data_IF_535362099598
#
_entry.id   IF_535362099598
#
_cell.length_a   1.000
_cell.length_b   1.000
_cell.length_c   1.000
_cell.angle_alpha   90.00
_cell.angle_beta   90.00
_cell.angle_gamma   90.00
#
_symmetry.space_group_name_H-M   'P 1'
#
loop_
_entity.id
_entity.type
_entity.pdbx_description
1 polymer ?
#
# COMPACT_ATOMS: atom_id res chain seq x y z
N UNK A 1 -39.40 -4.52 -21.65
CA UNK A 1 -39.67 -4.15 -23.37
C UNK A 1 -39.13 -2.44 -22.71
N UNK A 2 -38.17 -2.34 -23.54
CA UNK A 2 -37.68 -0.78 -24.12
C UNK A 2 -38.75 0.48 -23.71
N UNK A 3 -37.98 1.19 -23.22
CA UNK A 3 -38.03 2.77 -22.98
C UNK A 3 -37.05 3.23 -21.97
N UNK A 4 -35.89 3.94 -22.38
CA UNK A 4 -35.64 5.18 -22.41
C UNK A 4 -33.98 5.35 -22.27
N UNK A 5 -34.03 5.43 -24.10
CA UNK A 5 -32.54 6.27 -24.54
C UNK A 5 -32.77 7.93 -24.22
N UNK A 6 -31.52 8.54 -24.21
CA UNK A 6 -31.40 10.25 -24.66
C UNK A 6 -32.12 11.50 -24.05
N UNK A 7 -31.09 11.76 -22.69
CA UNK A 7 -31.09 12.98 -21.87
C UNK A 7 -29.98 13.04 -21.65
N UNK A 8 -28.70 13.09 -22.29
CA UNK A 8 -27.52 13.36 -21.72
C UNK A 8 -26.53 14.15 -22.29
N UNK A 9 -27.25 15.30 -23.08
CA UNK A 9 -26.08 16.05 -23.65
C UNK A 9 -27.00 17.69 -23.75
N UNK A 10 -27.47 18.00 -22.37
CA UNK A 10 -28.22 19.83 -22.53
C UNK A 10 -27.60 20.29 -20.88
N UNK A 11 -26.45 20.15 -20.17
CA UNK A 11 -26.12 20.97 -19.29
C UNK A 11 -24.84 21.01 -19.36
N UNK A 12 -24.11 20.61 -20.01
CA UNK A 12 -22.70 21.47 -20.27
C UNK A 12 -22.81 23.25 -21.12
N UNK A 13 -22.37 23.70 -20.61
CA UNK A 13 -22.44 25.28 -21.54
C UNK A 13 -23.37 26.51 -20.85
N UNK A 14 -22.83 26.65 -18.91
CA UNK A 14 -23.50 27.56 -18.08
C UNK A 14 -22.63 27.79 -16.81
N UNK A 15 -21.53 27.12 -16.65
CA UNK A 15 -20.99 27.39 -15.46
C UNK A 15 -19.45 27.71 -15.61
N UNK A 16 -19.39 28.04 -16.33
CA UNK A 16 -17.82 28.70 -17.09
C UNK A 16 -17.81 30.17 -16.50
N UNK A 17 -18.50 31.01 -15.82
CA UNK A 17 -18.35 32.35 -16.04
C UNK A 17 -18.96 32.99 -14.57
N UNK A 18 -19.29 32.25 -13.62
CA UNK A 18 -19.16 33.39 -12.00
C UNK A 18 -18.50 31.86 -11.61
N UNK A 19 -17.86 32.19 -10.46
CA UNK A 19 -16.63 31.98 -9.96
C UNK A 19 -17.20 31.30 -8.52
N UNK A 20 -15.94 30.40 -8.11
CA UNK A 20 -16.07 29.10 -7.22
C UNK A 20 -16.71 28.22 -7.19
N UNK A 21 -16.39 27.52 -7.88
CA UNK A 21 -16.96 25.97 -7.28
C UNK A 21 -15.73 25.37 -7.12
N UNK A 22 -15.08 25.52 -5.50
CA UNK A 22 -14.16 24.59 -4.41
C UNK A 22 -14.99 23.04 -4.89
N UNK A 23 -14.52 22.59 -6.06
CA UNK A 23 -14.79 21.28 -6.01
C UNK A 23 -13.69 20.61 -5.12
N UNK A 24 -14.60 20.06 -4.15
CA UNK A 24 -13.67 18.95 -3.01
C UNK A 24 -13.05 17.83 -4.13
N UNK A 25 -11.78 18.43 -4.72
CA UNK A 25 -10.80 17.29 -4.54
C UNK A 25 -11.12 16.01 -3.52
N UNK A 26 -11.78 15.14 -4.23
CA UNK A 26 -11.88 13.80 -3.84
C UNK A 26 -10.18 13.62 -3.62
N UNK A 27 -9.32 13.58 -2.82
CA UNK A 27 -8.52 13.06 -2.67
C UNK A 27 -8.78 11.70 -2.58
N UNK A 28 -8.17 11.64 -4.18
CA UNK A 28 -8.41 9.95 -3.92
C UNK A 28 -7.29 9.36 -3.07
N UNK A 29 -7.75 8.35 -2.06
CA UNK A 29 -6.92 7.82 -0.98
C UNK A 29 -6.24 6.74 -1.94
N UNK A 30 -4.87 6.93 -2.22
CA UNK A 30 -3.90 6.30 -2.44
C UNK A 30 -4.17 4.94 -2.19
N UNK A 31 -3.96 4.03 -2.72
CA UNK A 31 -4.43 2.67 -1.54
C UNK A 31 -2.98 1.96 -1.66
N UNK A 32 -1.82 1.86 -0.76
CA UNK A 32 -1.33 1.19 -0.64
C UNK A 32 -1.84 -0.20 -0.65
N UNK A 33 -1.22 -0.93 -1.55
CA UNK A 33 -1.38 -2.59 -1.87
C UNK A 33 -0.18 -3.23 -1.97
N UNK A 34 0.01 -4.17 -1.19
CA UNK A 34 1.12 -5.71 -1.45
C UNK A 34 1.81 -5.05 -3.11
N UNK A 35 2.56 -4.58 -3.41
CA UNK A 35 2.88 -4.62 -5.17
C UNK A 35 3.84 -6.05 -5.49
N UNK A 36 4.92 -6.41 -4.97
CA UNK A 36 5.20 -7.86 -5.28
C UNK A 36 5.22 -8.95 -3.90
N UNK A 37 5.01 -10.13 -4.49
CA UNK A 37 5.32 -11.03 -3.62
C UNK A 37 5.76 -12.28 -4.52
N UNK A 38 6.35 -12.89 -3.45
CA UNK A 38 6.95 -14.28 -3.55
C UNK A 38 7.36 -15.68 -2.90
N UNK A 39 6.21 -16.37 -3.21
CA UNK A 39 6.33 -18.07 -2.16
C UNK A 39 7.42 -18.90 -2.73
N UNK A 40 7.72 -19.59 -2.09
CA UNK A 40 8.77 -20.75 -2.14
C UNK A 40 7.87 -21.87 -0.89
N UNK A 41 7.84 -22.93 -1.35
CA UNK A 41 7.10 -24.11 -0.51
C UNK A 41 8.09 -25.43 -0.38
N UNK A 42 8.26 -25.49 1.00
CA UNK A 42 8.96 -26.91 1.42
C UNK A 42 8.33 -27.94 1.95
N UNK A 43 8.41 -29.25 1.97
CA UNK A 43 7.83 -29.79 2.54
C UNK A 43 8.47 -30.38 3.70
N UNK A 44 8.02 -30.25 4.72
CA UNK A 44 8.05 -30.76 5.97
C UNK A 44 7.80 -31.95 6.41
N UNK A 45 8.41 -32.40 7.33
CA UNK A 45 7.54 -33.71 7.78
C UNK A 45 6.07 -33.20 8.67
N UNK A 46 5.71 -32.14 8.90
CA UNK A 46 4.52 -31.94 9.79
C UNK A 46 3.48 -31.26 8.41
N UNK A 47 3.74 -31.20 6.77
CA UNK A 47 3.22 -30.71 5.96
C UNK A 47 4.07 -29.71 5.17
N UNK A 48 3.62 -29.18 4.27
CA UNK A 48 3.81 -27.86 3.27
C UNK A 48 4.15 -26.71 4.27
N UNK A 49 5.46 -26.16 4.10
CA UNK A 49 5.56 -24.69 4.87
C UNK A 49 5.98 -23.90 3.44
N UNK A 50 4.77 -22.92 3.54
CA UNK A 50 5.31 -21.86 2.61
C UNK A 50 5.43 -20.74 3.15
N UNK A 51 6.70 -20.21 2.30
CA UNK A 51 7.43 -18.97 3.02
C UNK A 51 7.78 -17.89 1.82
N UNK A 52 7.98 -16.65 2.02
CA UNK A 52 8.39 -15.89 1.09
C UNK A 52 8.56 -14.37 1.41
N UNK A 53 8.36 -13.43 0.38
CA UNK A 53 8.52 -12.13 0.49
C UNK A 53 7.24 -11.37 0.14
N UNK A 54 7.21 -10.43 0.77
CA UNK A 54 6.09 -9.63 0.56
C UNK A 54 6.56 -7.95 0.09
N UNK A 55 6.39 -7.20 -0.80
CA UNK A 55 6.39 -5.15 -0.73
C UNK A 55 5.12 -4.95 -0.94
N UNK A 56 5.43 -3.63 0.03
CA UNK A 56 4.12 -2.89 -0.13
C UNK A 56 4.79 -1.48 -0.55
N UNK A 57 4.25 -0.67 -1.13
CA UNK A 57 4.23 0.64 -1.29
C UNK A 57 3.23 1.44 -0.73
N UNK A 58 3.91 2.81 -1.04
CA UNK A 58 3.25 3.76 -0.40
C UNK A 58 3.14 5.15 -0.79
N UNK A 59 2.53 6.25 -1.93
CA UNK A 59 2.90 7.23 -2.70
C UNK A 59 2.95 8.33 -1.77
N UNK A 60 4.10 9.41 -1.98
CA UNK A 60 4.19 10.55 -1.38
C UNK A 60 4.36 11.08 -1.96
N UNK A 61 4.84 12.77 -1.86
CA UNK A 61 4.43 14.00 -2.54
C UNK A 61 5.34 13.91 -3.99
N UNK A 62 6.84 13.18 -3.68
CA UNK A 62 7.67 13.52 -4.30
C UNK A 62 8.37 11.65 -4.62
N UNK A 63 7.69 10.81 -4.39
CA UNK A 63 7.70 9.76 -4.63
C UNK A 63 7.46 8.65 -3.56
N UNK A 64 8.03 7.29 -3.37
CA UNK A 64 7.71 6.27 -2.93
C UNK A 64 8.31 5.98 -1.85
N UNK A 65 7.33 5.53 -0.75
CA UNK A 65 7.81 4.65 0.47
C UNK A 65 7.64 2.84 0.01
N UNK A 66 9.01 2.22 0.65
CA UNK A 66 9.05 0.93 0.44
C UNK A 66 9.45 0.07 1.75
N UNK A 67 8.40 -1.06 1.76
CA UNK A 67 8.53 -2.01 3.10
C UNK A 67 8.81 -3.49 2.16
N UNK A 68 9.47 -4.00 2.43
CA UNK A 68 9.47 -5.59 2.17
C UNK A 68 9.63 -6.91 3.03
N UNK A 69 9.20 -7.50 3.23
CA UNK A 69 8.83 -8.37 4.58
C UNK A 69 9.06 -9.92 4.45
N UNK A 70 9.70 -10.38 4.97
CA UNK A 70 9.62 -12.18 4.81
C UNK A 70 8.80 -12.58 5.73
N UNK A 71 8.07 -13.47 5.04
CA UNK A 71 6.90 -14.13 5.68
C UNK A 71 6.51 -15.85 5.66
N UNK A 72 5.75 -16.40 6.60
CA UNK A 72 5.79 -17.98 6.67
C UNK A 72 4.41 -18.61 6.52
N UNK A 73 4.05 -19.55 6.45
CA UNK A 73 2.33 -19.97 6.53
C UNK A 73 2.87 -21.61 6.63
N UNK A 74 2.36 -21.68 7.77
CA UNK A 74 2.46 -23.38 8.26
C UNK A 74 1.36 -24.09 7.99
N UNK A 75 0.94 -25.21 7.84
CA UNK A 75 -0.45 -25.99 7.86
C UNK A 75 -1.26 -25.33 8.63
N UNK A 76 -2.84 -25.31 8.28
CA UNK A 76 -3.69 -25.00 9.25
C UNK A 76 -3.45 -23.44 9.90
N UNK A 77 -2.67 -22.13 9.68
CA UNK A 77 -2.14 -21.49 10.23
C UNK A 77 -2.13 -20.16 9.01
N UNK A 78 -2.58 -18.68 9.53
CA UNK A 78 -2.33 -17.79 9.34
C UNK A 78 -1.22 -17.36 9.01
N UNK A 79 -1.03 -16.55 7.55
CA UNK A 79 0.50 -16.09 7.33
C UNK A 79 0.92 -15.19 8.68
N UNK A 80 2.28 -15.38 8.93
CA UNK A 80 3.18 -14.63 9.85
C UNK A 80 4.14 -13.63 9.21
N UNK A 81 4.42 -12.74 9.75
CA UNK A 81 5.50 -11.93 9.32
C UNK A 81 6.03 -12.51 10.01
N UNK A 82 8.01 -12.82 9.91
CA UNK A 82 9.04 -13.28 10.05
C UNK A 82 10.43 -12.54 10.17
N UNK A 83 10.14 -11.30 9.60
CA UNK A 83 10.96 -10.62 9.63
C UNK A 83 10.83 -9.29 8.77
N UNK A 84 11.86 -7.71 8.82
CA UNK A 84 11.39 -7.09 7.61
C UNK A 84 13.10 -6.92 6.54
N UNK A 85 12.71 -7.37 6.00
CA UNK A 85 14.18 -7.76 4.51
C UNK A 85 14.93 -6.14 4.34
N UNK A 86 14.10 -5.22 4.15
CA UNK A 86 13.94 -3.91 3.49
C UNK A 86 13.23 -2.92 3.60
N UNK A 87 13.57 -2.11 4.70
CA UNK A 87 12.69 -0.35 3.77
C UNK A 87 13.37 1.05 3.10
N UNK A 88 12.45 0.92 2.14
CA UNK A 88 13.53 2.28 1.43
C UNK A 88 12.53 3.23 0.66
N UNK A 89 12.76 4.38 -0.29
CA UNK A 89 12.02 5.78 -0.30
C UNK A 89 12.79 6.08 -1.73
N UNK A 90 12.08 6.46 -2.76
CA UNK A 90 12.33 7.43 -3.57
C UNK A 90 11.68 8.39 -3.66
N UNK A 91 10.79 9.03 -2.33
CA UNK A 91 11.03 10.68 -2.43
C UNK A 91 12.33 10.80 -1.90
N UNK A 92 13.03 12.17 -2.73
CA UNK A 92 14.21 12.73 -2.16
C UNK A 92 14.65 13.51 -0.73
N UNK A 93 13.37 13.69 0.02
CA UNK A 93 13.16 14.37 0.93
C UNK A 93 12.88 13.52 2.20
N UNK A 94 12.75 12.19 1.88
CA UNK A 94 12.67 11.18 3.12
C UNK A 94 14.42 10.39 2.99
N UNK A 95 13.73 10.00 4.24
CA UNK A 95 14.76 9.11 5.10
C UNK A 95 14.43 8.32 6.12
N UNK A 96 14.68 6.85 5.91
CA UNK A 96 14.29 5.93 6.74
C UNK A 96 14.75 6.30 8.22
N UNK A 97 13.81 6.20 9.41
CA UNK A 97 14.03 6.71 10.16
C UNK A 97 14.19 5.47 11.54
N UNK A 98 13.21 4.59 11.46
CA UNK A 98 12.84 3.71 12.38
C UNK A 98 12.19 2.10 11.59
N UNK A 99 12.52 1.28 12.17
CA UNK A 99 11.65 0.01 11.71
C UNK A 99 11.31 -0.38 12.72
N UNK A 100 9.87 -1.01 13.20
CA UNK A 100 9.28 -2.27 13.62
C UNK A 100 8.83 -3.26 13.16
N UNK A 101 8.90 -4.92 13.81
CA UNK A 101 8.26 -6.10 13.12
C UNK A 101 7.39 -6.95 14.33
N UNK A 102 6.26 -7.39 13.96
CA UNK A 102 5.42 -8.57 14.68
C UNK A 102 5.20 -9.28 13.81
N UNK A 103 4.87 -10.33 14.70
CA UNK A 103 4.34 -11.36 13.09
C UNK A 103 3.03 -10.77 13.06
N UNK A 104 2.39 -10.12 13.84
CA UNK A 104 1.09 -9.62 12.20
C UNK A 104 1.29 -8.59 11.69
N UNK A 105 1.90 -7.66 11.60
CA UNK A 105 2.38 -6.42 10.79
C UNK A 105 3.80 -5.87 11.16
N UNK A 106 4.51 -5.25 10.15
CA UNK A 106 5.34 -4.40 9.99
C UNK A 106 5.56 -3.23 9.52
N UNK A 107 6.45 -2.04 9.94
CA UNK A 107 6.00 -0.73 9.76
C UNK A 107 7.28 -0.27 9.65
N UNK A 108 7.66 1.19 8.56
CA UNK A 108 8.83 1.72 8.48
C UNK A 108 8.39 2.74 8.04
N UNK A 109 8.83 3.46 9.77
CA UNK A 109 9.34 4.88 9.72
C UNK A 109 9.93 6.01 8.88
N UNK A 110 9.49 6.52 8.05
CA UNK A 110 10.61 7.64 7.13
C UNK A 110 10.35 8.89 8.35
N UNK A 111 11.98 9.59 7.78
CA UNK A 111 11.71 11.50 8.30
C UNK A 111 11.95 12.48 7.24
N UNK A 112 11.18 13.39 6.74
CA UNK A 112 11.57 14.59 5.95
C UNK A 112 11.96 15.60 6.84
N UNK A 113 13.27 15.86 6.50
CA UNK A 113 13.98 16.96 7.59
C UNK A 113 13.81 18.19 6.85
N UNK A 114 13.37 18.75 5.64
CA UNK A 114 13.16 19.91 4.89
C UNK A 114 11.87 20.25 5.23
N UNK A 115 10.84 19.33 5.69
CA UNK A 115 9.56 19.94 5.43
C UNK A 115 8.95 19.92 6.96
N UNK A 116 10.02 18.89 7.75
CA UNK A 116 9.49 18.51 9.35
C UNK A 116 8.44 17.83 9.76
N UNK A 117 8.60 16.94 8.45
CA UNK A 117 7.74 15.89 8.57
C UNK A 117 7.91 13.90 8.43
N UNK A 118 6.98 13.69 9.14
CA UNK A 118 7.26 12.00 9.40
C UNK A 118 6.19 11.23 8.95
N UNK A 119 6.63 10.63 7.83
CA UNK A 119 5.02 9.50 7.47
C UNK A 119 5.94 7.96 7.39
N UNK A 120 4.87 6.86 7.29
CA UNK A 120 4.84 5.68 7.29
C UNK A 120 4.61 4.85 6.45
N UNK A 121 4.67 3.35 6.48
CA UNK A 121 4.22 2.68 5.47
C UNK A 121 4.68 1.32 6.30
N UNK A 122 2.86 0.67 6.60
CA UNK A 122 2.93 -0.43 7.24
C UNK A 122 2.09 -1.76 6.37
N UNK A 123 2.77 -2.56 6.41
CA UNK A 123 2.22 -3.94 6.20
C UNK A 123 1.44 -5.47 7.08
N UNK A 124 0.51 -5.67 6.62
CA UNK A 124 -0.27 -6.52 7.74
C UNK A 124 0.22 -7.92 7.00
N UNK A 125 0.54 -9.21 8.01
CA UNK A 125 0.42 -10.13 7.26
C UNK A 125 -0.88 -10.60 7.09
N UNK A 126 -2.36 -9.79 6.99
CA UNK A 126 -3.51 -10.31 6.35
C UNK A 126 -3.34 -10.01 5.25
N UNK A 127 -2.82 -9.41 4.54
CA UNK A 127 -2.75 -8.34 3.23
C UNK A 127 -1.90 -9.18 2.32
N UNK A 128 -1.17 -10.57 2.58
CA UNK A 128 -0.09 -11.31 2.14
C UNK A 128 -0.69 -12.22 1.43
N UNK A 129 -1.16 -12.77 0.47
CA UNK A 129 -2.22 -13.54 -0.26
C UNK A 129 -1.43 -15.35 -0.69
N UNK A 130 -1.65 -16.33 -0.12
CA UNK A 130 -0.92 -17.30 -0.32
C UNK A 130 -1.40 -18.23 -1.38
#
# INVERSE_FOLDING_TARGET
>A
MNVFKKTAAKVVITALLFGLVTVPVNAEVITSNVVEQKATSDLSPNGVILTGEATKDKLTMYGYLYITVTWEKKPGQNVRITGIKKAWTTDPYMKLQNTSCSSSSATAYFYDNTHIATDSIKIYASEIQT
#
